data_IF_854014674613
#
_entry.id   IF_854014674613
#
_cell.length_a   1.000
_cell.length_b   1.000
_cell.length_c   1.000
_cell.angle_alpha   90.00
_cell.angle_beta   90.00
_cell.angle_gamma   90.00
#
_symmetry.space_group_name_H-M   'P 1'
#
loop_
_entity.id
_entity.type
_entity.pdbx_description
1 polymer ?
#
# COMPACT_ATOMS: atom_id res chain seq x y z
N UNK A 1 3.99 -41.38 -0.05
CA UNK A 1 3.19 -41.49 -1.32
C UNK A 1 2.20 -40.21 -0.68
N UNK A 2 2.35 -39.57 -2.08
CA UNK A 2 1.20 -38.06 -1.25
C UNK A 2 0.18 -38.26 -3.02
N UNK A 3 -1.05 -38.57 -2.61
CA UNK A 3 -1.92 -38.36 -3.24
C UNK A 3 -2.18 -37.40 -3.75
N UNK A 4 -1.83 -37.07 -5.13
CA UNK A 4 -2.52 -35.81 -5.52
C UNK A 4 -4.16 -36.13 -5.97
N UNK A 5 -4.66 -35.14 -4.60
CA UNK A 5 -6.19 -35.02 -5.26
C UNK A 5 -6.63 -33.85 -6.14
N UNK A 6 -6.28 -34.61 -7.33
CA UNK A 6 -7.21 -33.91 -8.53
C UNK A 6 -9.04 -33.44 -8.33
N UNK A 7 -8.70 -32.22 -8.06
CA UNK A 7 -10.31 -31.90 -7.94
C UNK A 7 -10.56 -31.79 -9.76
N UNK A 8 -11.52 -32.56 -9.95
CA UNK A 8 -11.67 -32.62 -11.50
C UNK A 8 -13.28 -31.86 -11.46
N UNK A 9 -13.30 -30.79 -11.11
CA UNK A 9 -14.49 -29.89 -11.21
C UNK A 9 -14.89 -29.51 -12.99
N UNK A 10 -16.13 -29.93 -13.56
CA UNK A 10 -16.89 -29.19 -14.37
C UNK A 10 -17.25 -27.56 -14.81
N UNK A 11 -17.12 -27.26 -15.52
CA UNK A 11 -16.57 -25.97 -16.00
C UNK A 11 -18.05 -25.61 -15.05
N UNK A 12 -19.40 -25.92 -15.36
CA UNK A 12 -20.67 -25.08 -14.62
C UNK A 12 -19.92 -25.19 -12.78
N UNK A 13 -19.78 -26.69 -12.26
CA UNK A 13 -19.23 -26.30 -10.69
C UNK A 13 -17.62 -25.40 -10.24
N UNK A 14 -17.40 -25.04 -11.67
CA UNK A 14 -15.71 -23.97 -11.15
C UNK A 14 -16.44 -22.97 -10.87
N UNK A 15 -17.49 -22.29 -11.78
CA UNK A 15 -18.27 -21.09 -12.18
C UNK A 15 -18.69 -21.07 -10.81
N UNK A 16 -19.43 -21.93 -10.39
CA UNK A 16 -20.72 -21.62 -9.52
C UNK A 16 -20.11 -21.54 -8.10
N UNK A 17 -18.46 -22.24 -7.94
CA UNK A 17 -17.58 -22.17 -6.95
C UNK A 17 -16.98 -20.70 -6.70
N UNK A 18 -16.94 -20.67 -8.43
CA UNK A 18 -15.92 -18.99 -8.18
C UNK A 18 -17.00 -17.97 -7.73
N UNK A 19 -18.28 -18.21 -8.68
CA UNK A 19 -19.23 -16.98 -8.13
C UNK A 19 -19.42 -16.80 -6.68
N UNK A 20 -19.78 -17.99 -5.83
CA UNK A 20 -19.88 -18.24 -4.65
C UNK A 20 -18.67 -17.36 -3.41
N UNK A 21 -17.76 -17.60 -3.98
CA UNK A 21 -16.52 -17.38 -3.41
C UNK A 21 -16.56 -15.44 -3.82
N UNK A 22 -16.71 -15.50 -4.69
CA UNK A 22 -16.71 -13.62 -4.98
C UNK A 22 -17.67 -12.77 -4.50
N UNK A 23 -18.58 -13.57 -4.52
CA UNK A 23 -19.83 -13.22 -3.60
C UNK A 23 -19.78 -12.90 -2.20
N UNK A 24 -19.19 -13.83 -1.44
CA UNK A 24 -18.53 -14.35 -0.52
C UNK A 24 -17.44 -12.89 0.28
N UNK A 25 -16.02 -12.78 -0.73
CA UNK A 25 -15.16 -11.79 -0.56
C UNK A 25 -15.83 -10.27 -0.89
N UNK A 26 -16.71 -10.14 -1.79
CA UNK A 26 -17.37 -9.23 -2.26
C UNK A 26 -18.49 -8.14 -1.37
N UNK A 27 -18.20 -8.62 -0.07
CA UNK A 27 -19.10 -8.73 1.22
C UNK A 27 -18.72 -7.36 2.02
N UNK A 28 -19.48 -6.52 2.60
CA UNK A 28 -19.06 -5.66 3.70
C UNK A 28 -18.15 -6.48 5.23
N UNK A 29 -18.55 -7.63 5.49
CA UNK A 29 -18.31 -8.28 6.35
C UNK A 29 -16.97 -8.89 6.36
N UNK A 30 -16.26 -8.40 4.49
CA UNK A 30 -14.54 -9.11 4.39
C UNK A 30 -14.13 -7.69 4.67
N UNK A 31 -14.71 -6.75 4.46
CA UNK A 31 -13.77 -5.18 4.80
C UNK A 31 -13.44 -4.72 6.20
N UNK A 32 -14.19 -5.30 7.35
CA UNK A 32 -13.72 -5.14 8.41
C UNK A 32 -12.49 -5.95 9.19
N UNK A 33 -12.12 -7.22 8.12
CA UNK A 33 -10.87 -7.90 8.78
C UNK A 33 -9.87 -7.67 7.90
N UNK A 34 -10.09 -6.99 6.68
CA UNK A 34 -8.98 -7.00 5.77
C UNK A 34 -7.93 -4.90 5.48
N UNK A 35 -7.11 -5.15 5.20
CA UNK A 35 -6.42 -4.31 4.98
C UNK A 35 -7.17 -3.04 4.44
N UNK A 36 -7.76 -3.16 3.30
CA UNK A 36 -8.83 -2.15 3.07
C UNK A 36 -9.65 -1.23 3.49
N UNK A 37 -9.74 -1.71 4.69
CA UNK A 37 -10.92 -0.74 6.00
C UNK A 37 -9.77 -0.03 5.43
N UNK A 38 -8.67 0.25 5.95
CA UNK A 38 -7.71 1.92 6.50
C UNK A 38 -7.92 2.69 5.46
N UNK A 39 -7.26 2.84 4.14
CA UNK A 39 -8.37 3.84 3.19
C UNK A 39 -9.37 4.53 3.54
N UNK A 40 -10.42 3.30 3.65
CA UNK A 40 -11.73 3.36 3.84
C UNK A 40 -12.46 4.57 5.03
N UNK A 41 -11.24 4.87 6.18
CA UNK A 41 -11.44 5.51 7.05
C UNK A 41 -11.66 7.28 6.91
N UNK A 42 -10.90 6.99 5.64
CA UNK A 42 -10.27 8.99 5.36
C UNK A 42 -11.44 9.25 4.85
N UNK A 43 -11.87 10.74 4.11
CA UNK A 43 -12.28 11.10 3.01
C UNK A 43 -11.89 11.89 1.77
N UNK A 44 -10.47 12.64 2.32
CA UNK A 44 -9.99 13.44 1.28
C UNK A 44 -8.73 12.13 0.57
N UNK A 45 -9.13 12.60 -0.76
CA UNK A 45 -8.32 11.57 -1.72
C UNK A 45 -6.86 11.79 -1.24
N UNK A 46 -5.93 12.48 -0.86
CA UNK A 46 -4.46 12.23 -0.65
C UNK A 46 -4.50 11.46 0.75
N UNK A 47 -5.16 11.26 1.76
CA UNK A 47 -5.12 10.36 3.01
C UNK A 47 -5.69 8.94 2.73
N UNK A 48 -6.62 8.91 1.63
CA UNK A 48 -7.04 7.32 1.58
C UNK A 48 -5.93 7.26 0.42
N UNK A 49 -5.24 7.98 -0.51
CA UNK A 49 -4.09 7.37 -1.22
C UNK A 49 -3.10 6.81 -0.80
N UNK A 50 -2.07 7.71 0.59
CA UNK A 50 -1.47 7.40 1.51
C UNK A 50 -1.59 6.30 2.39
N UNK A 51 -2.85 6.26 3.17
CA UNK A 51 -2.83 5.18 4.01
C UNK A 51 -3.51 3.63 2.91
N UNK A 52 -3.79 4.20 1.39
CA UNK A 52 -4.34 2.38 0.39
C UNK A 52 -2.33 2.23 0.48
N UNK A 53 -1.02 3.04 0.17
CA UNK A 53 -0.36 2.77 -0.34
C UNK A 53 0.56 2.30 0.94
N UNK A 54 -0.05 2.72 2.29
CA UNK A 54 1.18 2.21 3.41
C UNK A 54 0.61 1.17 3.84
N UNK A 55 -0.53 0.78 3.69
CA UNK A 55 -1.28 -0.49 4.02
C UNK A 55 -0.89 -1.68 3.07
N UNK A 56 -0.97 -1.62 1.73
CA UNK A 56 -0.37 -2.43 0.69
C UNK A 56 1.26 -2.87 1.01
N UNK A 57 1.98 -1.78 1.44
CA UNK A 57 3.32 -1.95 1.32
C UNK A 57 3.46 -3.00 2.93
N UNK A 58 2.17 -3.36 3.72
CA UNK A 58 3.01 -4.12 4.82
C UNK A 58 1.78 -5.52 5.11
N UNK A 59 1.21 -5.24 3.53
CA UNK A 59 0.12 -6.15 3.60
C UNK A 59 0.49 -7.65 3.56
N UNK A 60 1.64 -8.40 4.06
CA UNK A 60 1.91 -10.06 3.79
C UNK A 60 2.15 -10.07 5.20
N UNK A 61 2.08 -11.85 5.37
CA UNK A 61 1.83 -12.66 6.40
C UNK A 61 0.30 -12.76 6.55
N UNK A 62 0.07 -12.42 8.48
CA UNK A 62 -1.09 -13.13 9.06
C UNK A 62 -1.81 -11.47 8.74
N UNK A 63 -2.94 -11.77 8.21
CA UNK A 63 -3.98 -10.71 8.26
C UNK A 63 -4.32 -10.07 9.45
N UNK A 64 -4.42 -10.92 10.78
CA UNK A 64 -4.89 -10.27 11.92
C UNK A 64 -4.04 -9.26 12.84
N UNK A 65 -2.62 -9.03 12.33
CA UNK A 65 -0.91 -8.55 12.90
C UNK A 65 -1.08 -7.57 11.30
N UNK A 66 -1.54 -7.54 10.12
CA UNK A 66 -1.52 -6.75 9.49
C UNK A 66 -2.61 -5.54 9.39
N UNK A 67 -3.39 -5.63 9.93
CA UNK A 67 -4.63 -4.99 10.63
C UNK A 67 -3.62 -4.01 11.79
N UNK A 68 -3.47 -4.93 12.65
CA UNK A 68 -2.68 -4.79 13.96
C UNK A 68 -2.07 -3.31 13.75
N UNK A 69 -1.06 -3.89 12.90
CA UNK A 69 0.23 -3.13 12.63
C UNK A 69 -0.23 -1.72 11.32
N UNK A 70 -1.01 -1.95 10.76
CA UNK A 70 -1.76 -1.14 10.29
C UNK A 70 -2.72 -0.20 10.98
N UNK A 71 -3.13 -0.21 12.04
CA UNK A 71 -3.73 0.67 12.84
C UNK A 71 -2.40 1.01 14.08
N UNK A 72 -1.47 0.94 14.53
CA UNK A 72 -0.27 1.41 14.94
C UNK A 72 0.43 2.06 13.78
N UNK A 73 0.36 1.87 12.64
CA UNK A 73 1.48 2.68 11.59
C UNK A 73 0.20 4.18 11.19
N UNK A 74 -0.76 4.19 11.44
CA UNK A 74 -1.92 5.20 11.06
C UNK A 74 -1.79 5.74 12.58
N UNK A 75 -1.62 5.35 13.34
CA UNK A 75 -1.65 5.80 15.08
C UNK A 75 -0.63 6.70 14.82
N UNK A 76 0.90 6.59 14.77
CA UNK A 76 1.80 7.13 14.17
C UNK A 76 1.92 8.07 13.45
N UNK A 77 1.45 8.24 12.43
CA UNK A 77 0.84 10.08 11.94
C UNK A 77 -0.30 10.18 12.21
N UNK A 78 -0.77 10.50 13.60
CA UNK A 78 -1.58 11.09 14.47
C UNK A 78 -3.08 10.86 13.78
N UNK A 79 -3.56 9.98 12.59
CA UNK A 79 -4.61 9.87 11.54
C UNK A 79 -4.97 10.55 10.63
N UNK A 80 -3.95 11.21 10.43
CA UNK A 80 -3.31 12.90 9.18
C UNK A 80 -2.90 12.22 8.55
N UNK A 81 -2.73 11.55 7.80
CA UNK A 81 -1.64 10.80 6.81
C UNK A 81 -0.99 12.00 6.02
N UNK A 82 -1.67 12.74 5.81
CA UNK A 82 -1.48 13.91 4.39
C UNK A 82 -0.45 14.85 5.06
N UNK A 83 -1.57 15.86 6.68
CA UNK A 83 -0.93 16.80 7.13
C UNK A 83 0.45 16.42 8.20
N UNK A 84 0.51 15.43 8.54
CA UNK A 84 1.66 14.40 8.87
C UNK A 84 3.19 14.07 8.20
N UNK A 85 2.98 14.39 6.90
CA UNK A 85 3.28 13.92 5.90
C UNK A 85 4.42 15.38 5.50
N UNK A 86 3.37 16.28 5.26
CA UNK A 86 3.80 17.89 5.09
C UNK A 86 4.08 18.33 5.75
N UNK A 87 4.15 18.59 7.25
CA UNK A 87 4.54 18.89 8.16
C UNK A 87 6.04 18.09 8.82
N UNK A 88 6.18 17.13 7.80
CA UNK A 88 7.74 16.09 8.27
C UNK A 88 7.69 15.44 9.87
N UNK A 89 6.60 15.69 10.35
CA UNK A 89 6.14 14.65 11.66
C UNK A 89 6.84 13.65 12.13
N UNK A 90 7.30 12.73 10.73
CA UNK A 90 7.83 11.51 10.78
C UNK A 90 9.30 11.91 11.02
N UNK A 91 9.77 12.84 10.55
CA UNK A 91 11.54 12.93 11.34
C UNK A 91 11.43 12.86 12.83
N UNK A 92 10.79 12.56 13.59
CA UNK A 92 11.02 12.73 15.00
C UNK A 92 10.37 11.62 15.45
N UNK A 93 9.80 10.22 14.24
CA UNK A 93 9.38 8.99 14.65
C UNK A 93 10.53 8.18 15.61
N UNK A 94 10.18 7.88 16.58
CA UNK A 94 10.99 6.68 17.15
C UNK A 94 11.03 5.69 16.53
N UNK A 95 12.66 5.23 16.91
CA UNK A 95 13.02 3.53 16.38
C UNK A 95 12.13 2.79 16.33
N UNK A 96 11.68 2.22 15.92
CA UNK A 96 10.47 0.92 16.20
C UNK A 96 9.93 0.32 15.36
N UNK A 97 9.99 -1.14 15.50
CA UNK A 97 9.52 -2.26 14.52
C UNK A 97 8.20 -1.74 14.07
N UNK A 98 7.86 -1.62 13.06
CA UNK A 98 6.17 -1.62 12.31
C UNK A 98 6.04 -2.27 12.09
N UNK A 99 6.26 -3.25 11.19
CA UNK A 99 5.57 -4.80 10.77
C UNK A 99 6.68 -5.54 10.43
N UNK A 100 7.31 -6.66 10.56
CA UNK A 100 8.20 -7.59 10.56
C UNK A 100 9.06 -6.95 10.17
N UNK A 101 9.72 -7.03 8.87
CA UNK A 101 11.06 -6.06 8.45
C UNK A 101 10.74 -4.77 8.33
N UNK A 102 9.98 -4.46 8.00
CA UNK A 102 9.31 -2.51 7.86
C UNK A 102 9.32 -1.96 9.65
N UNK A 103 10.28 -1.08 9.60
CA UNK A 103 10.53 -0.15 10.42
C UNK A 103 10.38 1.31 10.00
N UNK A 104 10.35 1.87 11.17
CA UNK A 104 10.22 3.40 11.72
C UNK A 104 10.81 4.05 10.48
N UNK A 105 12.46 3.64 10.12
CA UNK A 105 13.90 3.69 9.34
C UNK A 105 12.84 4.00 7.79
N UNK A 106 12.12 2.83 7.82
CA UNK A 106 11.35 2.48 5.97
C UNK A 106 10.37 3.47 5.68
N UNK A 107 9.99 3.58 6.76
CA UNK A 107 8.57 4.63 6.68
C UNK A 107 9.05 6.04 6.88
N UNK A 108 9.91 6.39 8.09
CA UNK A 108 10.59 8.02 7.06
C UNK A 108 10.98 8.01 5.71
N UNK A 109 11.70 7.11 5.24
CA UNK A 109 11.92 7.14 3.71
C UNK A 109 11.13 7.47 2.87
N UNK A 110 9.96 6.28 3.11
CA UNK A 110 8.54 6.68 2.08
C UNK A 110 7.73 8.27 2.18
N UNK A 111 7.56 8.49 3.71
CA UNK A 111 7.01 9.90 3.64
C UNK A 111 7.74 10.98 3.16
N UNK A 112 9.11 10.94 3.25
CA UNK A 112 9.92 11.85 2.69
C UNK A 112 9.40 11.88 1.15
N UNK A 113 9.72 10.68 0.16
CA UNK A 113 8.82 10.97 -0.93
C UNK A 113 7.68 11.29 -1.32
N UNK A 114 7.06 10.55 -0.31
CA UNK A 114 5.00 11.05 -1.09
C UNK A 114 5.38 12.97 -0.29
N UNK A 115 6.11 12.57 0.20
CA UNK A 115 5.75 14.64 0.56
C UNK A 115 6.48 15.39 -0.44
N UNK A 116 7.26 15.11 -1.24
CA UNK A 116 7.78 15.35 -2.53
C UNK A 116 6.84 15.28 -3.92
N UNK A 117 6.18 13.88 -3.80
CA UNK A 117 5.35 13.95 -4.80
C UNK A 117 4.07 14.75 -4.19
N UNK A 118 3.21 15.13 -3.05
CA UNK A 118 2.23 15.50 -2.76
C UNK A 118 2.22 17.31 -2.82
N UNK A 119 3.84 17.88 -2.88
CA UNK A 119 3.81 19.07 -2.73
C UNK A 119 3.92 19.42 -3.72
N UNK A 120 4.17 18.55 -5.01
CA UNK A 120 4.38 19.14 -6.81
C UNK A 120 2.80 18.33 -7.34
N UNK A 121 2.45 17.98 -6.90
CA UNK A 121 1.09 17.09 -7.94
C UNK A 121 0.29 17.34 -7.07
N UNK A 122 -0.09 17.47 -5.82
CA UNK A 122 -1.24 17.68 -4.91
C UNK A 122 -2.02 15.93 -4.33
N UNK A 123 -1.93 15.02 -5.21
CA UNK A 123 -2.31 13.78 -5.30
C UNK A 123 -1.57 12.72 -6.35
N UNK A 124 -1.53 11.60 -5.57
CA UNK A 124 -0.71 10.12 -6.42
C UNK A 124 -1.98 10.21 -7.99
N UNK A 125 -3.20 10.07 -8.28
CA UNK A 125 -3.86 10.50 -9.32
C UNK A 125 -3.26 11.42 -10.16
N UNK A 126 -3.30 12.50 -9.65
CA UNK A 126 -2.51 14.07 -10.62
C UNK A 126 -1.04 13.41 -10.93
N UNK A 127 -0.10 12.98 -9.90
CA UNK A 127 1.20 12.51 -10.46
C UNK A 127 1.20 11.30 -11.38
N UNK A 128 0.26 10.76 -11.10
CA UNK A 128 0.01 9.54 -12.13
C UNK A 128 0.08 9.80 -13.66
N UNK A 129 -0.94 11.07 -13.75
CA UNK A 129 -1.74 11.43 -14.73
C UNK A 129 -0.55 12.39 -15.41
N UNK A 130 0.27 12.82 -14.75
CA UNK A 130 1.49 14.07 -15.07
C UNK A 130 2.50 13.01 -15.58
N UNK A 131 2.67 11.49 -15.07
CA UNK A 131 3.62 10.61 -15.64
C UNK A 131 3.35 9.80 -16.73
N UNK A 132 2.22 10.58 -17.18
CA UNK A 132 1.10 9.21 -18.24
C UNK A 132 1.13 7.80 -18.22
N UNK A 133 0.86 7.81 -16.89
CA UNK A 133 1.12 6.10 -16.44
C UNK A 133 -0.32 5.51 -16.37
N UNK A 134 -1.34 5.70 -16.93
CA UNK A 134 -2.76 5.60 -17.51
C UNK A 134 -2.47 5.01 -18.75
N UNK A 135 -1.31 5.83 -19.79
CA UNK A 135 -1.41 5.40 -21.03
C UNK A 135 -0.46 4.35 -21.35
N UNK A 136 0.07 3.77 -20.02
CA UNK A 136 0.96 1.97 -20.55
C UNK A 136 -0.02 0.82 -20.30
N UNK A 137 0.43 -0.08 -20.78
CA UNK A 137 0.01 -0.91 -20.91
C UNK A 137 -0.06 -2.25 -19.36
N UNK A 138 0.51 -1.74 -18.62
CA UNK A 138 0.83 -2.38 -17.39
C UNK A 138 0.97 -1.32 -16.20
N UNK A 139 -0.69 -0.37 -15.79
CA UNK A 139 0.05 1.09 -15.02
C UNK A 139 0.15 1.06 -13.58
N UNK A 140 -0.55 -0.29 -13.04
CA UNK A 140 0.02 -0.41 -12.05
C UNK A 140 1.64 -0.38 -11.35
N UNK A 141 2.17 -1.55 -12.61
CA UNK A 141 3.64 -1.69 -12.18
C UNK A 141 4.49 -0.13 -12.36
N UNK A 142 3.67 0.34 -13.72
CA UNK A 142 4.33 1.75 -13.75
C UNK A 142 4.19 2.78 -12.68
N UNK A 143 3.15 3.26 -11.83
CA UNK A 143 2.98 3.59 -10.59
C UNK A 143 4.10 3.06 -10.15
N UNK A 144 4.24 1.81 -9.28
CA UNK A 144 4.96 1.74 -8.58
C UNK A 144 6.62 1.71 -8.99
N UNK A 145 6.69 1.68 -10.00
CA UNK A 145 8.33 2.05 -10.59
C UNK A 145 8.33 3.60 -10.48
N UNK A 146 7.13 4.50 -11.23
CA UNK A 146 7.31 5.77 -10.64
C UNK A 146 7.20 6.35 -9.22
N UNK A 147 6.71 5.89 -8.51
CA UNK A 147 6.92 5.81 -6.60
C UNK A 147 7.97 5.86 -6.31
N UNK A 148 9.03 4.43 -6.66
CA UNK A 148 10.17 3.96 -6.23
C UNK A 148 11.46 4.77 -7.05
N UNK A 149 11.13 5.49 -7.98
CA UNK A 149 12.35 6.49 -8.48
C UNK A 149 11.96 7.48 -7.51
N UNK A 150 10.51 8.17 -7.04
CA UNK A 150 10.89 9.11 -5.96
C UNK A 150 11.37 9.13 -4.68
N UNK A 151 11.36 7.39 -4.71
CA UNK A 151 11.73 7.17 -3.14
C UNK A 151 13.50 7.19 -3.66
N UNK A 152 13.75 6.96 -4.48
CA UNK A 152 15.35 6.26 -4.89
C UNK A 152 15.86 7.71 -4.72
N UNK A 153 15.22 8.78 -5.56
CA UNK A 153 15.80 10.21 -5.34
C UNK A 153 16.25 10.85 -3.97
N UNK A 154 15.50 10.31 -2.81
CA UNK A 154 16.58 10.63 -1.85
C UNK A 154 17.95 10.04 -1.10
N UNK A 155 18.20 9.56 -1.61
CA UNK A 155 19.94 8.08 -1.48
C UNK A 155 20.66 9.79 -2.37
N UNK A 156 21.27 10.38 -1.17
CA UNK A 156 22.41 11.19 -1.55
C UNK A 156 23.82 10.52 -1.83
N UNK A 157 24.02 9.24 -1.66
CA UNK A 157 25.08 8.13 -2.09
C UNK A 157 24.49 7.05 -2.96
N UNK A 158 24.30 7.12 -4.13
CA UNK A 158 24.16 5.54 -5.25
C UNK A 158 25.14 4.95 -5.04
N UNK A 159 24.58 4.17 -4.45
CA UNK A 159 24.82 2.48 -4.87
C UNK A 159 24.08 2.14 -6.35
N UNK A 160 24.42 2.00 -7.00
CA UNK A 160 24.15 1.56 -8.25
C UNK A 160 23.19 0.41 -8.51
N UNK A 161 22.82 -0.15 -7.21
CA UNK A 161 22.28 -1.30 -7.02
C UNK A 161 20.86 -1.61 -6.51
N UNK A 162 20.10 -0.13 -6.24
CA UNK A 162 19.25 0.29 -5.02
C UNK A 162 18.19 0.47 -5.97
N UNK A 163 18.37 1.06 -6.96
CA UNK A 163 17.17 1.99 -8.07
C UNK A 163 16.89 0.84 -9.07
N UNK A 164 17.75 0.23 -9.34
CA UNK A 164 17.35 -1.01 -10.91
C UNK A 164 16.17 -1.79 -10.74
#
# INVERSE_FOLDING_TARGET
MSENLSIDLSESELRDLLDTEAARINSPAFIADDPVQFPRRFTSLPDVEIAALLASTIAWGNRRMICRDCDRMLALLDNQPLAYTLDQGYEDLPDCNIHRTFFAANLRHYLRGLRRIYLRHGSLADFALAEKIHLSPAPAWALAQAINRELCLLYTSPSPRDCS
#
